data_IF_318379856917
#
_entry.id   IF_318379856917
#
_cell.length_a   1.000
_cell.length_b   1.000
_cell.length_c   1.000
_cell.angle_alpha   90.00
_cell.angle_beta   90.00
_cell.angle_gamma   90.00
#
_symmetry.space_group_name_H-M   'P 1'
#
loop_
_entity.id
_entity.type
_entity.pdbx_description
1 polymer ?
#
# COMPACT_ATOMS: atom_id res chain seq x y z
N UNK A 1 47.43 -28.33 -1.35
CA UNK A 1 46.56 -26.95 -1.31
C UNK A 1 45.44 -27.78 -2.51
N UNK A 2 44.41 -27.57 -1.97
CA UNK A 2 43.06 -27.25 -3.38
C UNK A 2 41.97 -27.28 -2.81
N UNK A 3 41.34 -26.13 -3.15
CA UNK A 3 40.21 -25.33 -1.73
C UNK A 3 38.80 -25.76 -2.24
N UNK A 4 38.69 -25.86 -0.75
CA UNK A 4 36.87 -26.02 -0.50
C UNK A 4 36.06 -25.23 -1.43
N UNK A 5 35.29 -25.47 -2.27
CA UNK A 5 34.63 -24.60 -2.75
C UNK A 5 33.25 -24.59 -2.24
N UNK A 6 33.04 -23.42 -1.10
CA UNK A 6 32.22 -23.41 -0.30
C UNK A 6 31.40 -22.24 -0.86
N UNK A 7 30.13 -22.21 -0.88
CA UNK A 7 29.44 -21.10 -0.81
C UNK A 7 29.38 -19.46 -1.58
N UNK A 8 28.80 -19.35 -2.32
CA UNK A 8 27.70 -18.29 -2.52
C UNK A 8 26.80 -18.57 -2.97
N UNK A 9 25.83 -19.13 -3.15
CA UNK A 9 24.41 -18.48 -3.79
C UNK A 9 24.07 -17.64 -3.68
N UNK A 10 24.69 -16.35 -4.37
CA UNK A 10 24.38 -15.18 -4.47
C UNK A 10 22.63 -14.99 -4.47
N UNK A 11 22.02 -14.59 -3.06
CA UNK A 11 20.74 -14.57 -3.06
C UNK A 11 20.76 -13.09 -3.97
N UNK A 12 20.12 -13.52 -5.54
CA UNK A 12 19.62 -12.44 -6.01
C UNK A 12 18.08 -12.19 -5.76
N UNK A 13 18.19 -11.42 -4.69
CA UNK A 13 16.70 -10.57 -4.04
C UNK A 13 16.87 -9.80 -5.07
N UNK A 14 16.00 -9.51 -6.08
CA UNK A 14 15.83 -8.65 -6.66
C UNK A 14 15.58 -7.67 -5.83
N UNK A 15 15.92 -6.58 -5.67
CA UNK A 15 15.85 -5.41 -4.64
C UNK A 15 14.50 -4.63 -5.38
N UNK A 16 13.43 -5.24 -4.89
CA UNK A 16 11.93 -4.49 -5.44
C UNK A 16 12.64 -3.14 -4.52
N UNK A 17 12.47 -1.77 -4.94
CA UNK A 17 12.70 -0.99 -4.42
C UNK A 17 11.38 -0.61 -3.25
N UNK A 18 11.46 -0.69 -1.81
CA UNK A 18 10.39 -0.41 -1.36
C UNK A 18 10.79 1.38 -0.75
N UNK A 19 9.33 1.91 -0.61
CA UNK A 19 9.66 3.22 -0.28
C UNK A 19 8.80 3.23 1.38
N UNK A 20 9.21 3.87 2.19
CA UNK A 20 8.85 4.14 3.86
C UNK A 20 7.67 4.92 3.59
N UNK A 21 6.37 4.96 3.79
CA UNK A 21 5.29 5.48 4.15
C UNK A 21 5.63 6.36 5.90
N UNK A 22 5.64 7.24 6.08
CA UNK A 22 5.88 7.91 7.67
C UNK A 22 4.16 7.74 7.65
N UNK A 23 3.34 7.89 7.05
CA UNK A 23 2.13 7.57 7.37
C UNK A 23 1.10 6.13 7.86
N UNK A 24 1.75 5.14 7.25
CA UNK A 24 1.68 3.79 7.73
C UNK A 24 2.26 3.69 8.72
N UNK A 25 3.74 3.86 8.84
CA UNK A 25 4.93 3.79 9.82
C UNK A 25 5.98 2.24 9.25
N UNK A 26 5.22 2.08 7.94
CA UNK A 26 5.81 0.73 7.24
C UNK A 26 6.14 1.00 5.50
N UNK A 27 6.90 0.26 5.43
CA UNK A 27 7.68 0.24 3.98
C UNK A 27 6.41 -0.54 2.63
N UNK A 28 6.03 0.41 1.44
CA UNK A 28 5.15 0.07 0.48
C UNK A 28 6.23 0.05 -0.76
N UNK A 29 6.31 -1.22 -1.27
CA UNK A 29 6.68 -1.73 -2.18
C UNK A 29 6.52 -0.74 -3.39
N UNK A 30 7.21 -0.80 -3.96
CA UNK A 30 7.43 0.09 -5.13
C UNK A 30 8.27 1.85 -5.04
N UNK A 31 7.77 2.59 -5.84
CA UNK A 31 8.78 4.14 -5.71
C UNK A 31 7.71 5.52 -5.07
N UNK A 32 8.02 5.87 -4.29
CA UNK A 32 7.09 7.08 -4.34
C UNK A 32 6.50 8.33 -5.53
N UNK A 33 5.54 8.54 -5.82
CA UNK A 33 5.53 9.14 -7.03
C UNK A 33 5.73 10.52 -7.25
N UNK A 34 6.42 11.64 -7.46
CA UNK A 34 6.83 12.79 -7.62
C UNK A 34 6.04 13.69 -8.15
N UNK A 35 5.34 12.92 -9.23
CA UNK A 35 4.30 13.62 -10.19
C UNK A 35 3.21 12.66 -10.87
N UNK A 36 1.57 13.23 -9.92
CA UNK A 36 1.00 12.24 -9.89
C UNK A 36 -0.21 13.47 -10.71
N UNK A 37 -0.66 12.06 -11.28
CA UNK A 37 -1.72 12.58 -12.54
C UNK A 37 -3.07 12.48 -11.94
N UNK A 38 -4.04 13.65 -11.60
CA UNK A 38 -4.87 13.89 -10.91
C UNK A 38 -5.99 13.11 -12.12
N UNK A 39 -6.18 12.30 -12.95
CA UNK A 39 -7.14 11.99 -13.11
C UNK A 39 -7.14 10.76 -13.16
N UNK A 40 -5.91 9.83 -12.84
CA UNK A 40 -5.76 8.17 -12.41
C UNK A 40 -6.70 8.43 -10.93
N UNK A 41 -6.49 9.32 -9.83
CA UNK A 41 -6.23 9.26 -8.45
C UNK A 41 -7.85 9.63 -8.26
N UNK A 42 -8.72 10.55 -9.26
CA UNK A 42 -9.89 10.57 -9.24
C UNK A 42 -10.87 9.32 -9.76
N UNK A 43 -10.05 8.28 -10.45
CA UNK A 43 -10.84 7.11 -10.77
C UNK A 43 -10.96 6.16 -9.65
N UNK A 44 -9.34 5.97 -8.93
CA UNK A 44 -9.47 5.11 -8.09
C UNK A 44 -10.36 5.75 -6.91
N UNK A 45 -10.30 6.91 -6.51
CA UNK A 45 -10.95 7.44 -5.02
C UNK A 45 -12.53 7.16 -5.47
N UNK A 46 -13.18 7.99 -7.01
CA UNK A 46 -14.62 7.47 -7.43
C UNK A 46 -14.79 5.82 -7.17
N UNK A 47 -13.83 4.81 -7.50
CA UNK A 47 -14.71 3.67 -6.97
C UNK A 47 -14.44 2.93 -5.93
N UNK A 48 -13.71 3.59 -4.81
CA UNK A 48 -13.65 3.31 -3.51
C UNK A 48 -15.15 3.94 -3.17
N UNK A 49 -14.90 5.10 -3.12
CA UNK A 49 -16.46 6.05 -2.17
C UNK A 49 -17.52 5.20 -3.28
N UNK A 50 -18.23 4.56 -4.32
CA UNK A 50 -18.73 4.32 -4.78
C UNK A 50 -18.78 2.53 -4.33
N UNK A 51 -17.94 1.81 -4.19
CA UNK A 51 -18.15 0.61 -3.83
C UNK A 51 -18.40 0.57 -2.08
N UNK A 52 -17.38 0.91 -1.41
CA UNK A 52 -17.27 0.87 0.17
C UNK A 52 -17.64 1.98 1.14
N UNK A 53 -18.55 2.82 0.45
CA UNK A 53 -19.15 3.87 1.23
C UNK A 53 -18.44 4.67 1.72
N UNK A 54 -17.18 5.53 1.43
CA UNK A 54 -16.31 6.52 2.44
C UNK A 54 -16.29 7.65 1.81
N UNK A 55 -16.43 8.35 2.47
CA UNK A 55 -16.27 10.05 1.91
C UNK A 55 -14.78 10.37 1.98
N UNK A 56 -14.03 10.55 1.18
CA UNK A 56 -12.36 10.71 0.97
C UNK A 56 -12.69 12.03 0.38
N UNK A 57 -12.23 13.14 0.59
CA UNK A 57 -11.97 14.26 0.49
C UNK A 57 -10.67 13.80 -0.75
N UNK A 58 -10.72 14.78 -1.97
CA UNK A 58 -9.82 14.77 -2.65
C UNK A 58 -8.36 15.41 -2.14
N UNK A 59 -7.64 14.87 -1.67
CA UNK A 59 -6.45 14.95 -0.90
C UNK A 59 -5.93 13.71 -0.46
N UNK A 60 -5.34 13.38 -1.50
CA UNK A 60 -4.50 11.74 -1.19
C UNK A 60 -3.20 12.50 -0.82
N UNK A 61 -2.45 12.12 0.43
CA UNK A 61 -1.55 12.29 1.18
C UNK A 61 -0.21 11.92 0.42
N UNK A 62 -0.50 10.44 0.00
CA UNK A 62 1.02 9.46 -0.77
C UNK A 62 0.47 8.76 -2.09
N UNK A 63 1.14 8.86 -2.81
CA UNK A 63 1.12 7.88 -4.10
C UNK A 63 2.35 7.23 -4.27
N UNK A 64 2.59 5.74 -4.60
CA UNK A 64 3.13 4.88 -4.64
C UNK A 64 3.27 4.31 -5.88
N UNK A 65 4.19 4.18 -7.13
CA UNK A 65 4.01 2.95 -8.25
C UNK A 65 4.53 1.91 -7.95
N UNK A 66 4.20 1.09 -8.08
CA UNK A 66 4.34 -0.28 -8.02
C UNK A 66 5.28 -1.03 -8.97
N UNK A 67 6.32 -1.43 -8.94
CA UNK A 67 6.21 -2.20 -10.35
C UNK A 67 5.76 -3.47 -11.09
N UNK A 68 4.63 -4.07 -9.90
CA UNK A 68 3.59 -5.12 -10.68
C UNK A 68 2.59 -4.93 -9.32
N UNK A 69 1.68 -5.38 -9.46
CA UNK A 69 0.49 -5.93 -8.40
C UNK A 69 1.27 -6.90 -7.59
N UNK A 70 0.58 -6.86 -6.58
CA UNK A 70 1.18 -7.13 -4.93
C UNK A 70 0.77 -9.03 -5.21
N UNK A 71 1.43 -10.28 -4.96
CA UNK A 71 1.05 -11.31 -5.06
C UNK A 71 0.85 -11.67 -3.58
N UNK A 72 0.18 -12.66 -3.51
CA UNK A 72 -0.74 -13.23 -2.24
C UNK A 72 0.21 -12.78 -1.09
N UNK A 73 1.56 -13.39 -1.16
CA UNK A 73 2.31 -13.43 -0.17
C UNK A 73 3.11 -12.05 -0.05
N UNK A 74 3.15 -11.20 -0.80
CA UNK A 74 3.75 -9.78 -0.34
C UNK A 74 2.09 -8.97 -0.11
N UNK A 75 1.01 -9.00 -0.47
CA UNK A 75 0.07 -8.92 0.64
C UNK A 75 -0.11 -9.81 1.89
N UNK A 76 -0.24 -10.49 2.39
CA UNK A 76 0.06 -11.32 3.84
C UNK A 76 1.18 -10.70 4.20
N UNK A 77 2.07 -10.51 3.88
CA UNK A 77 3.90 -9.74 4.46
C UNK A 77 3.62 -8.16 4.85
N UNK A 78 2.53 -7.24 3.90
CA UNK A 78 1.97 -6.18 3.65
C UNK A 78 1.31 -5.86 5.05
N UNK A 79 0.14 -6.91 5.17
CA UNK A 79 -1.06 -6.51 6.14
C UNK A 79 -0.28 -6.92 7.48
N UNK A 80 0.82 -7.96 7.62
CA UNK A 80 1.34 -8.41 8.81
C UNK A 80 1.94 -7.26 9.45
N UNK A 81 2.99 -6.53 8.73
CA UNK A 81 3.44 -5.25 8.83
C UNK A 81 2.50 -4.24 9.09
N UNK A 82 1.69 -4.06 8.72
CA UNK A 82 0.46 -3.02 9.03
C UNK A 82 -0.27 -3.04 10.65
N UNK A 83 -0.40 -4.48 10.84
CA UNK A 83 -1.03 -4.49 12.48
C UNK A 83 -0.15 -4.94 13.13
N UNK A 84 1.38 -4.75 12.67
CA UNK A 84 2.62 -4.82 13.74
C UNK A 84 2.69 -3.30 14.07
N UNK A 85 2.23 -2.29 12.83
CA UNK A 85 2.61 -0.74 13.55
C UNK A 85 1.04 -0.17 14.34
N UNK A 86 0.42 -1.40 14.54
CA UNK A 86 -0.56 -0.99 15.38
C UNK A 86 -1.91 -1.08 14.85
N UNK A 87 -2.19 -0.65 13.05
CA UNK A 87 -3.02 -0.93 12.54
C UNK A 87 -4.62 -1.87 12.54
N UNK A 88 -5.60 -1.47 12.78
CA UNK A 88 -6.42 -2.48 12.54
C UNK A 88 -6.95 -2.51 10.73
N UNK A 89 -6.64 -3.27 9.79
CA UNK A 89 -6.83 -4.08 8.92
C UNK A 89 -7.89 -4.80 8.63
N UNK A 90 -8.60 -3.74 7.21
CA UNK A 90 -9.62 -4.66 6.82
C UNK A 90 -9.33 -4.60 5.41
N UNK A 91 -9.51 -5.56 4.66
CA UNK A 91 -8.94 -5.32 2.86
C UNK A 91 -10.74 -5.99 2.23
N UNK A 92 -10.93 -5.32 1.18
CA UNK A 92 -11.63 -5.22 -0.03
C UNK A 92 -11.59 -5.52 -1.04
N UNK A 93 -12.16 -6.33 -2.13
CA UNK A 93 -11.53 -6.34 -3.40
C UNK A 93 -12.70 -5.88 -4.44
N UNK A 94 -12.55 -4.70 -4.92
CA UNK A 94 -13.36 -4.45 -5.85
C UNK A 94 -13.08 -4.34 -7.68
N UNK A 95 -13.28 -5.24 -7.77
CA UNK A 95 -13.28 -6.04 -9.02
C UNK A 95 -11.43 -6.49 -9.12
N UNK A 96 -10.77 -5.82 -10.31
CA UNK A 96 -9.31 -5.91 -10.26
C UNK A 96 -8.35 -4.95 -9.15
N UNK A 97 -9.10 -3.81 -8.47
CA UNK A 97 -8.53 -3.27 -7.48
C UNK A 97 -8.51 -3.74 -5.76
N UNK A 98 -7.67 -3.47 -5.79
CA UNK A 98 -7.43 -3.95 -4.04
C UNK A 98 -7.49 -2.84 -2.83
N UNK A 99 -8.34 -2.98 -2.19
CA UNK A 99 -8.62 -1.55 -1.00
C UNK A 99 -7.97 -2.10 0.47
N UNK A 100 -7.48 -1.40 1.36
CA UNK A 100 -7.21 -1.83 2.58
C UNK A 100 -7.61 -0.34 3.51
N UNK A 101 -8.43 -0.86 4.28
CA UNK A 101 -9.13 0.37 4.96
C UNK A 101 -8.41 0.16 6.41
N UNK A 102 -7.51 1.17 7.13
CA UNK A 102 -6.54 0.84 8.33
C UNK A 102 -7.29 1.67 9.13
N UNK A 103 -7.49 1.56 10.50
CA UNK A 103 -7.92 2.29 11.53
C UNK A 103 -6.96 2.01 12.72
N UNK A 104 -6.69 3.24 13.49
CA UNK A 104 -5.88 3.08 14.36
C UNK A 104 -6.29 4.30 15.49
N UNK A 105 -6.15 3.74 16.73
CA UNK A 105 -6.49 4.85 18.02
C UNK A 105 -5.05 5.74 18.37
N UNK A 106 -4.72 6.21 18.25
CA UNK A 106 -3.57 7.39 18.97
C UNK A 106 -4.41 8.83 19.51
N UNK A 107 -3.91 9.20 20.67
CA UNK A 107 -3.72 10.35 21.39
C UNK A 107 -5.54 10.25 21.44
N UNK A 108 -6.15 9.54 21.78
CA UNK A 108 -7.77 9.56 21.99
C UNK A 108 -8.11 9.78 20.91
N UNK A 109 -8.03 10.22 19.89
CA UNK A 109 -8.26 10.19 18.34
C UNK A 109 -8.44 8.84 17.57
N UNK A 110 -9.66 8.07 16.66
CA UNK A 110 -9.36 7.19 15.69
C UNK A 110 -8.69 7.76 14.26
N UNK A 111 -7.70 7.54 13.79
CA UNK A 111 -7.63 7.72 12.65
C UNK A 111 -7.67 6.93 11.61
N UNK A 112 -8.13 7.25 10.18
CA UNK A 112 -8.40 6.27 9.34
C UNK A 112 -7.23 6.85 8.04
N UNK A 113 -7.11 5.60 7.29
CA UNK A 113 -6.19 5.24 6.49
C UNK A 113 -7.02 4.60 5.21
N UNK A 114 -7.20 5.29 4.06
CA UNK A 114 -7.18 4.03 2.84
C UNK A 114 -5.97 3.57 1.91
N UNK A 115 -5.79 2.40 1.50
CA UNK A 115 -4.65 1.73 0.81
C UNK A 115 -5.28 1.18 -0.29
N UNK A 116 -5.37 2.28 -1.50
CA UNK A 116 -5.85 1.26 -2.43
C UNK A 116 -4.96 1.12 -3.94
N UNK A 117 -4.78 0.16 -3.88
CA UNK A 117 -4.28 -0.54 -5.31
C UNK A 117 -4.96 -0.57 -6.50
N UNK A 118 -4.75 0.40 -7.43
CA UNK A 118 -4.80 0.77 -8.56
C UNK A 118 -4.99 -0.66 -9.68
N UNK A 119 -5.92 -0.47 -10.62
CA UNK A 119 -5.53 -1.50 -11.83
C UNK A 119 -4.46 -2.05 -12.24
N UNK A 120 -3.57 -3.36 -12.43
CA UNK A 120 -2.28 -3.65 -12.84
C UNK A 120 -1.37 -3.47 -12.15
N UNK A 121 -1.36 -3.20 -10.72
CA UNK A 121 -0.41 -2.31 -9.78
C UNK A 121 -0.10 -1.18 -10.28
N UNK A 122 -0.23 -0.76 -11.05
CA UNK A 122 0.42 0.66 -11.09
C UNK A 122 0.26 1.49 -10.67
N UNK A 123 -0.49 1.98 -9.51
CA UNK A 123 -0.53 3.29 -8.64
C UNK A 123 -0.88 2.32 -7.35
N UNK A 124 -0.06 2.39 -6.26
CA UNK A 124 -1.02 2.82 -4.81
C UNK A 124 -1.00 4.05 -4.14
N UNK A 125 -2.36 4.47 -3.59
CA UNK A 125 -2.44 5.68 -3.09
C UNK A 125 -3.06 5.54 -1.69
N UNK A 126 -2.47 6.41 -1.10
CA UNK A 126 -2.57 6.35 0.60
C UNK A 126 -3.27 7.58 0.76
N UNK A 127 -4.24 7.38 1.15
CA UNK A 127 -5.30 8.83 1.75
C UNK A 127 -6.27 8.71 3.66
N UNK A 128 -6.23 9.81 3.76
CA UNK A 128 -7.19 9.71 4.90
C UNK A 128 -8.56 9.90 4.25
N UNK A 129 -9.28 9.24 4.75
CA UNK A 129 -11.41 9.60 5.03
C UNK A 129 -11.81 9.51 6.23
N UNK A 130 -12.96 9.58 6.11
CA UNK A 130 -13.97 9.86 7.11
C UNK A 130 -15.22 8.73 6.38
N UNK A 131 -15.52 7.76 7.14
CA UNK A 131 -16.70 7.07 7.15
C UNK A 131 -18.23 7.95 6.84
N UNK A 132 -18.83 7.89 6.04
CA UNK A 132 -20.06 8.48 5.44
C UNK A 132 -20.81 8.66 6.89
#
# INVERSE_FOLDING_TARGET
MRRTKLTLAFFLALVASAASSPLLGVEIPGEKADTIQFVALNSALRRVAEGLGFSCRPGTEEVYVLPKSLTAAEVESLEKSLKGAGWEVEREDIGATRVWLLQRWAFGKQASLVVVEGTDGEKVFLGACRPL
#
